data_IF_808904494010
#
_entry.id   IF_808904494010
#
_cell.length_a   1.000
_cell.length_b   1.000
_cell.length_c   1.000
_cell.angle_alpha   90.00
_cell.angle_beta   90.00
_cell.angle_gamma   90.00
#
_symmetry.space_group_name_H-M   'P 1'
#
loop_
_entity.id
_entity.type
_entity.pdbx_description
1 polymer ?
#
# COMPACT_ATOMS: atom_id res chain seq x y z
N UNK A 1 20.99 -2.63 -9.67
CA UNK A 1 21.46 -2.74 -8.25
C UNK A 1 21.29 -3.50 -7.23
N UNK A 2 21.72 -4.05 -6.45
CA UNK A 2 21.43 -5.04 -5.44
C UNK A 2 20.26 -4.39 -4.45
N UNK A 3 19.49 -4.65 -4.13
CA UNK A 3 18.46 -4.71 -2.50
C UNK A 3 19.48 -4.04 -1.24
N UNK A 4 19.28 -2.90 -0.87
CA UNK A 4 19.82 -2.68 0.48
C UNK A 4 19.14 -3.53 1.71
N UNK A 5 20.57 -4.32 2.34
CA UNK A 5 20.36 -5.23 3.80
C UNK A 5 18.95 -4.73 4.31
N UNK A 6 18.63 -3.13 5.10
CA UNK A 6 17.61 -2.97 5.59
C UNK A 6 16.09 -2.91 4.59
N UNK A 7 16.26 -3.28 3.75
CA UNK A 7 15.02 -3.51 2.76
C UNK A 7 14.32 -4.45 2.23
N UNK A 8 15.55 -5.69 3.09
CA UNK A 8 14.79 -7.34 2.98
C UNK A 8 14.29 -7.58 3.86
N UNK A 9 13.90 -7.07 4.83
CA UNK A 9 12.83 -7.21 5.68
C UNK A 9 11.47 -7.13 5.38
N UNK A 10 10.81 -6.50 4.67
CA UNK A 10 10.20 -6.71 3.79
C UNK A 10 10.25 -7.52 2.76
N UNK A 11 10.91 -8.24 2.62
CA UNK A 11 11.06 -9.65 1.53
C UNK A 11 11.11 -10.88 1.72
N UNK A 12 10.44 -11.27 3.09
CA UNK A 12 10.62 -12.71 3.92
C UNK A 12 10.00 -13.26 3.23
N UNK A 13 8.88 -13.25 2.25
CA UNK A 13 9.06 -14.05 0.65
C UNK A 13 9.99 -14.24 -0.29
N UNK A 14 10.82 -14.20 -0.54
CA UNK A 14 12.14 -13.90 -1.58
C UNK A 14 13.44 -14.35 -0.95
N UNK A 15 14.47 -14.61 -1.78
CA UNK A 15 15.54 -14.30 -1.70
C UNK A 15 15.74 -13.12 -2.02
N UNK A 16 16.08 -12.01 -0.72
CA UNK A 16 16.12 -10.29 -0.85
C UNK A 16 17.71 -9.70 -1.47
N UNK A 17 18.30 -11.23 -0.83
CA UNK A 17 19.76 -10.83 -1.03
C UNK A 17 20.45 -10.87 -2.39
N UNK A 18 19.20 -11.65 -3.35
CA UNK A 18 19.33 -11.50 -5.18
C UNK A 18 18.18 -10.79 -6.19
N UNK A 19 17.45 -9.89 -4.99
CA UNK A 19 16.81 -8.88 -5.76
C UNK A 19 17.36 -7.97 -6.20
N UNK A 20 17.39 -7.57 -7.69
CA UNK A 20 18.06 -6.49 -8.18
C UNK A 20 16.76 -5.31 -8.74
N UNK A 21 17.37 -4.13 -7.97
CA UNK A 21 15.97 -2.99 -7.85
C UNK A 21 15.99 -2.73 -9.31
N UNK A 22 16.23 -2.52 -10.66
CA UNK A 22 16.02 -2.31 -11.97
C UNK A 22 15.06 -3.45 -12.62
N UNK A 23 15.45 -4.64 -12.37
CA UNK A 23 15.41 -5.79 -12.97
C UNK A 23 13.65 -6.14 -11.95
N UNK A 24 13.63 -6.00 -11.31
CA UNK A 24 12.52 -6.76 -10.20
C UNK A 24 11.64 -5.45 -9.57
N UNK A 25 11.48 -4.47 -10.62
CA UNK A 25 11.13 -3.50 -10.01
C UNK A 25 9.29 -3.52 -9.37
N UNK A 26 8.97 -4.41 -10.36
CA UNK A 26 7.03 -4.79 -10.37
C UNK A 26 6.88 -6.05 -8.95
N UNK A 27 8.19 -6.30 -8.01
CA UNK A 27 8.05 -6.53 -7.00
C UNK A 27 8.24 -5.80 -6.16
N UNK A 28 9.29 -4.93 -5.89
CA UNK A 28 10.14 -3.55 -5.09
C UNK A 28 9.07 -2.98 -4.93
N UNK A 29 8.64 -2.15 -5.96
CA UNK A 29 7.74 -0.87 -5.56
C UNK A 29 6.32 -1.04 -4.87
N UNK A 30 5.97 -2.43 -5.43
CA UNK A 30 4.35 -2.59 -4.60
C UNK A 30 4.44 -2.66 -3.23
N UNK A 31 5.78 -3.64 -2.92
CA UNK A 31 6.09 -4.12 -1.28
C UNK A 31 6.44 -2.88 -0.72
N UNK A 32 7.75 -2.02 -0.95
CA UNK A 32 7.51 -0.93 -0.58
C UNK A 32 6.87 -0.08 -0.42
N UNK A 33 6.16 0.27 -0.92
CA UNK A 33 4.71 0.98 -1.07
C UNK A 33 3.61 0.79 0.19
N UNK A 34 3.60 -0.62 -0.10
CA UNK A 34 2.41 -1.35 1.04
C UNK A 34 3.14 -1.15 2.60
N UNK A 35 4.14 -2.01 2.83
CA UNK A 35 4.88 -2.34 4.06
C UNK A 35 5.69 -1.81 4.54
N UNK A 36 6.66 -0.51 3.91
CA UNK A 36 7.49 0.26 4.36
C UNK A 36 7.13 1.36 5.01
N UNK A 37 8.33 1.75 5.55
CA UNK A 37 8.36 2.78 6.92
C UNK A 37 8.67 3.97 5.86
N UNK A 38 8.82 5.61 6.23
CA UNK A 38 9.05 6.23 6.02
C UNK A 38 10.58 6.61 5.24
N UNK A 39 11.48 6.00 5.77
CA UNK A 39 12.95 5.58 5.41
C UNK A 39 13.06 4.74 4.11
N UNK A 40 12.23 3.96 3.99
CA UNK A 40 12.05 3.12 3.43
C UNK A 40 11.18 4.21 1.77
N UNK A 41 10.34 4.32 1.98
CA UNK A 41 9.85 5.39 0.68
C UNK A 41 10.69 6.58 0.46
N UNK A 42 11.73 7.02 1.27
CA UNK A 42 12.96 7.94 0.55
C UNK A 42 13.32 7.19 -0.06
N UNK A 43 14.03 6.38 0.31
CA UNK A 43 14.79 5.28 -0.79
C UNK A 43 14.27 5.08 -1.81
N UNK A 44 12.81 4.82 -1.69
CA UNK A 44 12.01 4.34 -3.35
C UNK A 44 12.00 5.35 -4.34
N UNK A 45 11.17 6.55 -3.58
CA UNK A 45 11.87 7.89 -4.49
C UNK A 45 12.70 8.33 -4.85
N UNK A 46 14.27 7.63 -3.81
CA UNK A 46 15.74 8.31 -4.40
C UNK A 46 15.92 7.41 -5.80
N UNK A 47 15.44 5.67 -5.51
CA UNK A 47 15.98 5.08 -6.63
C UNK A 47 14.89 5.05 -7.83
N UNK A 48 13.91 5.02 -7.77
CA UNK A 48 12.90 4.71 -9.43
C UNK A 48 12.96 6.69 -9.49
N UNK A 49 12.63 7.36 -8.74
CA UNK A 49 12.17 8.51 -9.08
C UNK A 49 10.51 9.08 -9.03
N UNK A 50 9.94 10.16 -8.18
CA UNK A 50 8.72 10.37 -8.53
C UNK A 50 8.29 10.42 -9.62
N UNK A 51 8.27 10.74 -10.72
CA UNK A 51 7.74 10.73 -12.60
C UNK A 51 7.74 8.71 -12.48
N UNK A 52 8.49 7.97 -12.00
CA UNK A 52 8.52 6.46 -12.35
C UNK A 52 7.43 6.40 -11.44
N UNK A 53 7.45 6.49 -10.54
CA UNK A 53 6.53 5.90 -9.19
C UNK A 53 5.03 6.78 -9.73
N UNK A 54 4.89 8.03 -10.13
CA UNK A 54 3.85 8.31 -10.60
C UNK A 54 3.18 7.76 -12.13
N UNK A 55 4.17 7.31 -12.61
CA UNK A 55 3.69 6.31 -14.15
C UNK A 55 3.03 4.68 -13.79
N UNK A 56 3.81 4.33 -12.54
CA UNK A 56 3.63 3.01 -12.02
C UNK A 56 2.55 2.89 -11.29
N UNK A 57 2.08 4.09 -10.74
CA UNK A 57 0.77 3.87 -9.90
C UNK A 57 -0.54 4.62 -10.76
N UNK A 58 -0.49 4.74 -12.05
CA UNK A 58 -0.98 5.31 -13.34
C UNK A 58 -1.73 4.17 -13.56
N UNK A 59 -1.01 2.96 -13.76
CA UNK A 59 -1.22 1.84 -14.93
C UNK A 59 -2.24 0.93 -13.73
N UNK A 60 -3.50 0.85 -13.81
CA UNK A 60 -4.34 0.53 -12.80
C UNK A 60 -4.52 -1.37 -12.76
N UNK A 61 -3.45 -2.37 -13.07
CA UNK A 61 -2.97 -3.13 -12.73
C UNK A 61 -2.07 -3.21 -11.67
N UNK A 62 -0.80 -2.17 -12.16
CA UNK A 62 -0.26 -2.58 -10.87
C UNK A 62 -1.00 -1.68 -9.83
N UNK A 63 -1.78 -0.83 -9.79
CA UNK A 63 -2.06 0.03 -8.47
C UNK A 63 -3.06 -1.02 -8.03
N UNK A 64 -3.63 -2.01 -7.82
CA UNK A 64 -4.65 -3.00 -7.82
C UNK A 64 -3.34 -3.84 -7.47
N UNK A 65 -2.35 -3.69 -7.35
CA UNK A 65 -1.08 -4.97 -6.57
C UNK A 65 -1.38 -4.34 -4.98
N UNK A 66 -1.44 -3.03 -4.91
CA UNK A 66 -1.42 -2.76 -3.18
C UNK A 66 -2.96 -3.00 -2.66
N UNK A 67 -2.41 -2.87 -1.02
CA UNK A 67 -3.51 -3.22 -0.18
C UNK A 67 -5.00 -2.00 -0.50
N UNK A 68 -6.07 -2.05 -0.10
CA UNK A 68 -6.73 -0.84 -0.50
C UNK A 68 -6.83 0.73 0.00
N UNK A 69 -5.73 0.27 0.68
CA UNK A 69 -5.81 1.56 1.98
C UNK A 69 -4.88 2.30 1.38
N UNK A 70 -3.49 1.54 0.84
CA UNK A 70 -2.30 1.89 0.35
C UNK A 70 -2.59 2.59 -1.11
N UNK A 71 -2.94 1.66 -2.01
CA UNK A 71 -3.50 2.12 -3.38
C UNK A 71 -4.56 3.34 -2.80
N UNK A 72 -5.39 4.00 -2.58
CA UNK A 72 -6.25 5.13 -1.74
C UNK A 72 -4.88 6.07 -1.59
N UNK A 73 -4.50 5.89 -0.56
CA UNK A 73 -2.78 6.80 -0.67
C UNK A 73 -1.72 7.29 -1.14
N UNK A 74 -1.49 6.17 -1.77
CA UNK A 74 -0.67 6.73 -3.01
C UNK A 74 -1.11 7.27 -4.22
N UNK A 75 -2.36 6.55 -4.69
CA UNK A 75 -3.11 7.22 -5.98
C UNK A 75 -3.48 9.07 -5.86
N UNK A 76 -3.77 9.07 -3.93
CA UNK A 76 -3.80 10.89 -3.62
C UNK A 76 -2.62 11.60 -4.00
N UNK A 77 -1.87 11.03 -3.41
CA UNK A 77 -0.14 11.16 -3.64
C UNK A 77 0.25 11.35 -4.56
N UNK A 78 0.50 10.42 -5.52
CA UNK A 78 1.07 10.83 -6.71
C UNK A 78 0.53 11.09 -7.76
N UNK A 79 -1.06 11.00 -7.63
CA UNK A 79 -1.79 11.22 -8.62
C UNK A 79 -2.57 12.43 -8.37
N UNK A 80 -2.84 12.95 -7.53
CA UNK A 80 -3.61 13.77 -6.66
C UNK A 80 -5.06 13.31 -6.57
N UNK A 81 -5.53 12.33 -7.35
CA UNK A 81 -7.13 11.96 -7.25
C UNK A 81 -6.99 10.55 -6.56
N UNK A 82 -7.43 10.32 -5.83
CA UNK A 82 -7.89 9.17 -4.78
C UNK A 82 -8.32 7.82 -5.86
N UNK A 83 -7.84 7.07 -5.81
CA UNK A 83 -8.86 6.15 -6.37
C UNK A 83 -9.70 4.78 -5.49
N UNK A 84 -11.05 5.35 -6.25
CA UNK A 84 -11.85 4.84 -4.94
C UNK A 84 -11.65 3.37 -5.48
N UNK A 85 -11.03 2.30 -4.62
CA UNK A 85 -10.71 0.82 -4.54
C UNK A 85 -12.44 0.43 -3.89
N UNK A 86 -12.95 0.05 -4.75
CA UNK A 86 -14.51 -0.60 -4.49
C UNK A 86 -14.13 -2.19 -3.62
N UNK A 87 -14.22 -1.80 -2.07
CA UNK A 87 -13.38 -3.76 -1.49
C UNK A 87 -14.37 -3.39 -0.20
N UNK A 88 -15.92 -3.82 -0.69
CA UNK A 88 -16.76 -4.67 0.31
C UNK A 88 -17.70 -5.52 -0.46
N UNK A 89 -16.85 -6.52 -0.73
CA UNK A 89 -18.41 -8.04 -0.40
C UNK A 89 -17.30 -8.53 0.54
N UNK A 90 -17.83 -8.45 1.74
CA UNK A 90 -17.19 -9.47 2.78
C UNK A 90 -16.79 -9.46 3.76
N UNK A 91 -16.13 -7.75 4.45
CA UNK A 91 -15.18 -7.68 5.13
C UNK A 91 -15.44 -7.26 6.76
N UNK A 92 -16.44 -6.70 6.48
CA UNK A 92 -16.97 -6.53 7.94
C UNK A 92 -18.58 -6.47 7.92
N UNK A 93 -19.02 -6.92 7.08
CA UNK A 93 -20.71 -7.32 7.72
C UNK A 93 -20.99 -8.63 8.71
N UNK A 94 -19.59 -9.38 9.46
CA UNK A 94 -19.50 -9.81 10.63
C UNK A 94 -19.05 -9.36 11.84
N UNK A 95 -18.64 -7.87 11.96
CA UNK A 95 -18.00 -7.44 13.06
C UNK A 95 -19.38 -6.42 13.55
N UNK A 96 -19.95 -7.04 14.29
CA UNK A 96 -21.02 -6.52 14.80
C UNK A 96 -20.59 -5.66 15.96
N UNK A 97 -20.49 -4.74 16.29
CA UNK A 97 -20.12 -3.58 17.22
C UNK A 97 -20.95 -4.17 18.38
N UNK A 98 -20.22 -5.12 19.75
CA UNK A 98 -21.01 -4.88 21.06
C UNK A 98 -21.61 -3.71 21.21
N UNK A 99 -23.09 -3.55 21.96
CA UNK A 99 -23.63 -2.43 21.93
C UNK A 99 -23.14 -1.33 23.33
N UNK A 100 -22.60 -2.66 23.91
CA UNK A 100 -22.17 -1.93 25.33
C UNK A 100 -20.94 -1.02 24.89
N UNK A 101 -19.91 -1.35 23.84
CA UNK A 101 -19.05 -0.60 23.55
C UNK A 101 -19.10 0.29 22.42
N UNK A 102 -20.22 0.51 22.04
CA UNK A 102 -20.55 2.18 21.22
C UNK A 102 -20.84 3.45 22.51
N UNK A 103 -20.30 4.18 21.72
CA UNK A 103 -20.58 6.15 22.47
C UNK A 103 -21.75 5.59 23.31
N UNK A 104 -22.08 6.83 24.15
CA UNK A 104 -23.37 7.41 24.96
C UNK A 104 -23.97 8.33 23.33
N UNK A 105 -23.27 8.63 22.44
CA UNK A 105 -23.91 10.18 21.56
C UNK A 105 -24.20 8.73 20.02
N UNK A 106 -23.87 7.98 20.67
CA UNK A 106 -23.97 7.04 18.91
C UNK A 106 -25.75 6.74 18.57
N UNK A 107 -25.97 7.44 17.34
CA UNK A 107 -27.35 7.25 16.83
C UNK A 107 -28.35 5.70 17.36
N UNK A 108 -29.38 5.99 17.87
CA UNK A 108 -29.88 4.75 18.10
C UNK A 108 -30.22 3.79 16.81
N UNK A 109 -30.56 4.32 15.50
CA UNK A 109 -31.39 4.04 14.55
C UNK A 109 -29.80 3.04 13.80
N UNK A 110 -28.79 3.33 14.21
CA UNK A 110 -27.39 2.65 13.48
C UNK A 110 -27.02 1.53 14.42
N UNK A 111 -27.29 1.51 15.43
CA UNK A 111 -26.84 0.64 16.25
C UNK A 111 -27.43 -1.10 16.24
#
# INVERSE_FOLDING_TARGET
>A
MKLPEKLQRLFYRYHADRLDTTRHALIIIPTVLADGTLEDWDWLFDVYGWNTLQQWIREPLHARMLPPAMERFWTLVLDGVPRETPRWQGGNALRRVPPDALPDWFPTELR
#
